data_IF_483371171810
#
_entry.id   IF_483371171810
#
_cell.length_a   1.000
_cell.length_b   1.000
_cell.length_c   1.000
_cell.angle_alpha   90.00
_cell.angle_beta   90.00
_cell.angle_gamma   90.00
#
_symmetry.space_group_name_H-M   'P 1'
#
loop_
_entity.id
_entity.type
_entity.pdbx_description
1 polymer ?
#
# COMPACT_ATOMS: atom_id res chain seq x y z
N UNK A 1 18.57 -4.89 -7.75
CA UNK A 1 17.05 -4.99 -8.25
C UNK A 1 16.00 -5.86 -7.68
N UNK A 2 14.80 -5.40 -7.21
CA UNK A 2 13.34 -5.40 -6.22
C UNK A 2 13.10 -6.93 -7.29
N UNK A 3 13.48 -7.69 -6.88
CA UNK A 3 12.51 -8.87 -7.71
C UNK A 3 11.79 -9.57 -6.57
N UNK A 4 10.42 -9.35 -6.55
CA UNK A 4 8.99 -9.51 -5.99
C UNK A 4 9.40 -11.40 -6.72
N UNK A 5 9.76 -11.87 -6.67
CA UNK A 5 9.86 -13.30 -7.33
C UNK A 5 9.35 -14.13 -6.08
N UNK A 6 8.57 -15.41 -6.37
CA UNK A 6 7.87 -15.87 -7.69
C UNK A 6 6.45 -16.61 -6.97
N UNK A 7 5.86 -17.46 -8.07
CA UNK A 7 4.61 -18.07 -7.87
C UNK A 7 5.82 -19.66 -8.17
N UNK A 8 5.20 -20.67 -8.01
CA UNK A 8 6.39 -21.90 -7.90
C UNK A 8 7.33 -22.16 -8.73
N UNK A 9 6.98 -21.26 -10.01
CA UNK A 9 7.94 -21.87 -11.44
C UNK A 9 8.94 -20.59 -11.59
N UNK A 10 9.29 -19.49 -11.22
CA UNK A 10 10.58 -18.44 -11.70
C UNK A 10 9.39 -17.26 -12.40
N UNK A 11 8.18 -17.09 -12.60
CA UNK A 11 7.85 -16.22 -13.48
C UNK A 11 7.52 -14.63 -12.47
N UNK A 12 7.67 -13.27 -13.18
CA UNK A 12 7.07 -12.50 -12.58
C UNK A 12 5.35 -11.97 -12.23
N UNK A 13 5.50 -12.08 -11.29
CA UNK A 13 4.03 -11.73 -10.78
C UNK A 13 3.44 -10.35 -11.49
N UNK A 14 2.90 -10.66 -12.60
CA UNK A 14 1.99 -9.36 -13.54
C UNK A 14 1.00 -9.61 -12.82
N UNK A 15 0.23 -8.04 -13.08
CA UNK A 15 -1.44 -8.04 -12.82
C UNK A 15 -2.31 -9.01 -13.91
N UNK A 16 -1.72 -9.32 -15.03
CA UNK A 16 -2.59 -10.35 -15.90
C UNK A 16 -1.84 -11.76 -15.72
N UNK A 17 -1.00 -11.96 -14.37
CA UNK A 17 -0.97 -13.60 -14.31
C UNK A 17 -1.82 -14.38 -13.42
N UNK A 18 -1.61 -15.60 -12.99
CA UNK A 18 -2.80 -16.22 -12.00
C UNK A 18 -2.70 -15.68 -10.48
N UNK A 19 -4.37 -15.40 -10.34
CA UNK A 19 -4.63 -14.78 -9.16
C UNK A 19 -5.02 -16.21 -8.52
N UNK A 20 -4.20 -15.66 -7.34
CA UNK A 20 -4.39 -16.63 -5.89
C UNK A 20 -3.92 -15.95 -4.37
N UNK A 21 -4.96 -16.79 -3.89
CA UNK A 21 -4.94 -15.70 -2.17
C UNK A 21 -3.59 -16.35 -1.45
N UNK A 22 -2.60 -16.91 -1.83
CA UNK A 22 -0.80 -17.09 -1.52
C UNK A 22 -0.49 -15.92 -2.00
N UNK A 23 -0.87 -15.46 -3.31
CA UNK A 23 -0.37 -14.48 -4.46
C UNK A 23 -0.35 -13.44 -4.03
N UNK A 24 -1.65 -13.01 -3.27
CA UNK A 24 -2.00 -11.50 -2.88
C UNK A 24 -1.22 -11.70 -1.27
N UNK A 25 -0.92 -12.47 -1.09
CA UNK A 25 -0.53 -12.33 1.03
C UNK A 25 0.99 -12.01 0.71
N UNK A 26 1.48 -12.70 -0.15
CA UNK A 26 3.37 -13.02 -0.61
C UNK A 26 3.31 -11.20 -1.20
N UNK A 27 2.29 -10.33 -1.84
CA UNK A 27 2.23 -8.95 -2.43
C UNK A 27 2.16 -8.59 -1.43
N UNK A 28 1.10 -8.59 -0.51
CA UNK A 28 0.61 -7.87 0.81
C UNK A 28 2.49 -7.74 1.80
N UNK A 29 3.06 -8.41 1.83
CA UNK A 29 3.77 -8.73 2.82
C UNK A 29 5.45 -7.93 1.89
N UNK A 30 5.19 -8.04 0.46
CA UNK A 30 6.15 -6.92 -0.19
C UNK A 30 6.60 -5.54 -0.04
N UNK A 31 4.54 -5.14 -0.01
CA UNK A 31 4.54 -3.77 0.36
C UNK A 31 5.37 -3.39 1.68
N UNK A 32 5.40 -3.83 2.44
CA UNK A 32 6.44 -3.55 3.64
C UNK A 32 7.45 -4.07 3.57
N UNK A 33 7.83 -4.66 3.06
CA UNK A 33 9.33 -4.64 2.59
C UNK A 33 10.28 -3.56 1.99
N UNK A 34 9.08 -3.29 0.93
CA UNK A 34 9.61 -2.54 -0.15
C UNK A 34 9.61 -0.56 0.61
N UNK A 35 8.89 -0.89 1.68
CA UNK A 35 8.84 0.34 2.66
C UNK A 35 10.09 0.45 3.28
N UNK A 36 10.46 -0.96 3.70
CA UNK A 36 11.47 -1.16 4.48
C UNK A 36 12.79 -0.77 3.83
N UNK A 37 13.01 -1.02 2.52
CA UNK A 37 13.92 -0.64 1.50
C UNK A 37 14.40 0.65 1.18
N UNK A 38 12.82 1.68 0.78
CA UNK A 38 12.70 3.12 0.83
C UNK A 38 13.23 3.75 2.07
N UNK A 39 12.68 3.34 3.21
CA UNK A 39 13.43 3.58 4.29
C UNK A 39 15.09 3.32 4.57
N UNK A 40 15.79 2.50 4.69
CA UNK A 40 17.24 2.61 4.32
C UNK A 40 17.51 2.93 3.56
N UNK A 41 17.34 3.16 2.16
CA UNK A 41 17.53 4.19 0.93
C UNK A 41 17.27 5.89 1.53
N UNK A 42 16.83 5.83 2.32
CA UNK A 42 15.89 7.06 2.64
C UNK A 42 17.00 7.75 4.01
N UNK A 43 17.80 6.52 4.77
CA UNK A 43 18.64 7.24 5.96
C UNK A 43 19.43 7.85 5.85
N UNK A 44 19.41 8.54 6.89
CA UNK A 44 20.68 9.43 6.51
C UNK A 44 21.05 10.35 5.53
N UNK A 45 20.50 10.78 4.53
CA UNK A 45 20.04 11.87 3.53
C UNK A 45 20.97 11.72 2.36
N UNK A 46 22.19 11.11 2.51
CA UNK A 46 23.66 10.52 1.59
C UNK A 46 23.34 9.98 0.72
N UNK A 47 22.03 9.06 0.31
CA UNK A 47 21.41 8.58 -0.82
C UNK A 47 20.48 9.14 -1.29
N UNK A 48 19.58 10.43 -0.96
CA UNK A 48 18.65 11.53 -1.98
C UNK A 48 19.48 12.21 -2.21
N UNK A 49 20.39 12.03 -3.41
CA UNK A 49 21.86 12.85 -4.22
C UNK A 49 21.08 14.39 -4.42
N UNK A 50 19.32 14.35 -4.89
CA UNK A 50 19.16 15.68 -5.84
C UNK A 50 17.35 15.89 -5.30
N UNK A 51 17.36 17.28 -5.10
CA UNK A 51 15.28 17.08 -5.37
C UNK A 51 14.51 16.65 -6.23
N UNK A 52 14.96 16.00 -7.10
CA UNK A 52 14.59 15.45 -8.56
C UNK A 52 14.19 13.63 -7.50
N UNK A 53 14.87 13.32 -7.43
CA UNK A 53 15.01 11.98 -6.64
C UNK A 53 13.59 12.14 -5.42
N UNK A 54 13.78 13.28 -4.84
CA UNK A 54 12.39 13.49 -3.65
C UNK A 54 11.10 13.46 -4.30
N UNK A 55 11.09 14.38 -5.73
CA UNK A 55 10.14 14.51 -6.36
C UNK A 55 9.28 13.11 -6.62
N UNK A 56 10.27 12.07 -7.63
CA UNK A 56 10.06 11.33 -8.06
C UNK A 56 9.22 10.41 -6.86
N UNK A 57 10.02 10.30 -5.76
CA UNK A 57 9.58 8.98 -4.66
C UNK A 57 8.45 9.71 -4.65
N UNK A 58 7.90 10.69 -4.14
CA UNK A 58 6.82 11.06 -3.85
C UNK A 58 5.67 10.95 -4.50
N UNK A 59 5.71 11.07 -5.65
CA UNK A 59 4.95 11.17 -6.86
C UNK A 59 4.65 9.22 -6.73
N UNK A 60 5.44 8.61 -6.92
CA UNK A 60 5.42 7.11 -6.71
C UNK A 60 4.46 6.62 -5.70
N UNK A 61 5.16 7.08 -4.41
CA UNK A 61 4.10 7.00 -3.33
C UNK A 61 2.58 7.19 -3.59
N UNK A 62 2.42 8.81 -3.87
CA UNK A 62 1.05 9.01 -4.34
C UNK A 62 0.18 8.24 -5.01
N UNK A 63 0.45 7.65 -6.15
CA UNK A 63 -0.03 6.67 -7.26
C UNK A 63 -0.39 5.30 -6.10
N UNK A 64 0.79 5.02 -5.78
CA UNK A 64 0.43 3.79 -4.38
C UNK A 64 -0.67 4.29 -3.54
N UNK A 65 -0.84 4.88 -2.84
CA UNK A 65 -1.93 5.30 -2.05
C UNK A 65 -3.14 5.36 -2.51
N UNK A 66 -2.99 6.02 -3.99
CA UNK A 66 -4.14 6.01 -5.05
C UNK A 66 -4.61 4.76 -5.31
N UNK A 67 -4.00 3.85 -5.56
CA UNK A 67 -4.23 2.61 -5.77
C UNK A 67 -4.82 1.58 -4.84
N UNK A 68 -4.31 2.01 -3.56
CA UNK A 68 -5.17 1.05 -1.82
C UNK A 68 -6.01 1.07 -1.89
N UNK A 69 -6.76 1.81 -2.68
CA UNK A 69 -8.31 1.43 -1.85
C UNK A 69 -9.19 0.48 -2.87
N UNK A 70 -9.17 0.36 -4.08
CA UNK A 70 -9.56 -0.86 -4.98
C UNK A 70 -9.13 -2.15 -4.32
N UNK A 71 -7.59 -2.52 -3.84
CA UNK A 71 -7.93 -3.48 -3.37
C UNK A 71 -8.07 -3.53 -1.86
N UNK A 72 -8.78 -2.83 -0.80
CA UNK A 72 -9.50 -2.87 -0.11
C UNK A 72 -10.61 -2.92 -0.10
N UNK A 73 -11.34 -2.24 -1.29
CA UNK A 73 -13.20 -2.57 -0.95
C UNK A 73 -13.36 -3.87 -2.40
N UNK A 74 -12.16 -4.17 -2.92
CA UNK A 74 -12.29 -6.08 -3.33
C UNK A 74 -12.15 -6.87 -2.15
N UNK A 75 -11.67 -6.67 -1.22
CA UNK A 75 -11.69 -7.50 -0.15
C UNK A 75 -12.71 -7.51 1.04
N UNK A 76 -13.17 -6.13 1.47
CA UNK A 76 -14.09 -5.88 1.88
C UNK A 76 -15.71 -6.97 1.28
N UNK A 77 -15.47 -6.65 0.09
CA UNK A 77 -16.57 -7.04 -0.50
C UNK A 77 -16.66 -8.65 -0.75
N UNK A 78 -15.68 -9.12 -0.76
CA UNK A 78 -15.47 -10.51 -0.49
C UNK A 78 -15.75 -11.28 0.59
N UNK A 79 -15.47 -10.43 1.74
CA UNK A 79 -16.47 -10.77 2.74
C UNK A 79 -17.49 -10.62 3.13
N UNK A 80 -17.84 -9.47 3.12
CA UNK A 80 -19.99 -9.50 2.67
C UNK A 80 -20.22 -10.01 2.09
N UNK A 81 -19.84 -10.61 0.87
CA UNK A 81 -20.65 -12.17 -0.26
C UNK A 81 -20.44 -13.13 0.64
N UNK A 82 -19.29 -13.48 1.20
CA UNK A 82 -19.39 -14.68 2.10
C UNK A 82 -19.68 -14.89 3.85
N UNK A 83 -20.50 -13.61 4.22
CA UNK A 83 -21.15 -13.48 5.10
C UNK A 83 -22.78 -13.55 5.22
N UNK A 84 -22.91 -12.85 3.69
CA UNK A 84 -24.68 -12.99 3.13
C UNK A 84 -24.67 -14.98 2.87
N UNK A 85 -24.03 -15.21 1.97
CA UNK A 85 -24.10 -16.81 1.89
C UNK A 85 -23.93 -17.72 2.55
N UNK A 86 -23.68 -16.87 4.20
CA UNK A 86 -23.50 -18.02 4.89
C UNK A 86 -22.25 -19.14 5.26
N UNK A 87 -21.23 -18.48 4.32
CA UNK A 87 -19.92 -19.67 4.36
C UNK A 87 -19.23 -19.28 5.49
N UNK A 88 -19.22 -18.14 6.19
CA UNK A 88 -18.51 -17.99 6.97
C UNK A 88 -19.19 -17.43 8.44
N UNK A 89 -18.73 -17.49 9.40
CA UNK A 89 -18.94 -17.28 10.68
C UNK A 89 -17.67 -16.88 11.67
N UNK A 90 -18.36 -15.77 12.41
CA UNK A 90 -16.89 -15.17 13.38
C UNK A 90 -17.37 -16.24 14.33
N UNK A 91 -16.26 -16.37 14.84
CA UNK A 91 -15.39 -17.66 16.08
C UNK A 91 -16.00 -17.02 17.36
N UNK A 92 -16.38 -17.48 18.65
CA UNK A 92 -16.93 -16.82 19.33
C UNK A 92 -15.83 -16.85 20.16
N UNK A 93 -14.86 -17.79 20.32
CA UNK A 93 -13.87 -17.61 21.23
C UNK A 93 -12.70 -16.85 20.77
N UNK A 94 -12.14 -16.03 19.49
CA UNK A 94 -11.81 -15.07 19.17
C UNK A 94 -12.19 -14.14 18.92
N UNK A 95 -13.43 -13.53 18.16
CA UNK A 95 -13.85 -12.71 17.71
C UNK A 95 -14.76 -11.82 18.39
N UNK A 96 -14.31 -10.74 18.45
CA UNK A 96 -14.87 -9.34 19.38
C UNK A 96 -16.48 -8.91 18.66
N UNK A 97 -17.12 -9.84 18.20
CA UNK A 97 -18.79 -9.96 18.13
C UNK A 97 -19.44 -10.82 18.16
N UNK A 98 -18.89 -11.94 18.84
CA UNK A 98 -19.45 -13.04 20.22
C UNK A 98 -19.78 -14.13 19.22
N UNK A 99 -19.20 -13.85 17.65
CA UNK A 99 -20.02 -15.31 16.85
C UNK A 99 -20.92 -14.79 16.21
N UNK A 100 -20.83 -13.33 16.01
CA UNK A 100 -22.46 -12.43 14.89
C UNK A 100 -21.61 -11.62 13.68
N UNK A 101 -21.18 -13.06 12.76
CA UNK A 101 -20.71 -12.82 11.49
C UNK A 101 -21.01 -11.21 10.79
N UNK A 102 -22.49 -10.83 10.82
CA UNK A 102 -22.71 -9.73 10.16
C UNK A 102 -22.66 -8.95 11.00
N UNK A 103 -22.14 -8.67 12.34
CA UNK A 103 -21.65 -7.42 13.08
C UNK A 103 -20.02 -7.11 12.40
N UNK A 104 -18.93 -8.12 12.28
CA UNK A 104 -17.97 -8.26 12.07
C UNK A 104 -18.09 -7.67 10.50
N UNK A 105 -18.92 -8.12 9.77
CA UNK A 105 -19.19 -7.97 8.26
C UNK A 105 -19.03 -5.99 8.31
N UNK A 106 -20.19 -5.51 8.90
CA UNK A 106 -20.49 -4.17 9.19
C UNK A 106 -19.54 -3.57 9.67
N UNK A 107 -18.66 -3.99 10.97
CA UNK A 107 -17.57 -3.34 11.51
C UNK A 107 -16.12 -3.23 10.01
N UNK A 108 -16.52 -3.97 9.26
CA UNK A 108 -15.49 -4.29 8.43
C UNK A 108 -15.72 -3.58 6.80
N UNK A 109 -16.72 -2.94 6.86
CA UNK A 109 -17.64 -1.96 5.54
C UNK A 109 -16.56 -0.70 6.20
N UNK A 110 -17.34 -0.58 7.52
CA UNK A 110 -16.94 0.94 8.20
C UNK A 110 -15.48 1.31 8.40
N UNK A 111 -14.78 0.47 8.69
CA UNK A 111 -13.14 0.31 8.82
C UNK A 111 -12.36 0.63 7.26
N UNK A 112 -13.05 -0.16 6.44
CA UNK A 112 -12.28 -0.13 5.12
C UNK A 112 -12.98 1.33 4.28
N UNK A 113 -14.10 2.01 4.59
CA UNK A 113 -14.74 2.94 4.25
C UNK A 113 -13.34 4.09 5.08
N UNK A 114 -13.13 4.05 6.23
CA UNK A 114 -12.35 4.89 7.17
C UNK A 114 -10.99 5.08 6.27
N UNK A 115 -10.68 3.48 6.07
CA UNK A 115 -9.17 3.47 5.56
C UNK A 115 -8.88 3.80 3.97
N UNK A 116 -10.11 3.83 3.46
CA UNK A 116 -9.74 4.34 1.59
C UNK A 116 -10.17 6.26 1.75
N UNK A 117 -10.60 6.30 3.04
CA UNK A 117 -10.54 8.05 3.02
C UNK A 117 -9.01 8.55 3.60
N UNK A 118 -8.59 7.66 4.55
CA UNK A 118 -7.11 7.78 4.74
C UNK A 118 -6.07 7.94 3.79
N UNK A 119 -6.11 7.00 2.80
CA UNK A 119 -5.34 6.56 1.75
C UNK A 119 -5.41 8.09 1.00
N UNK A 120 -6.77 8.38 0.43
CA UNK A 120 -7.47 9.45 -0.36
C UNK A 120 -6.40 10.50 0.04
N UNK A 121 -6.50 10.88 1.19
CA UNK A 121 -5.57 11.85 1.80
C UNK A 121 -4.10 11.99 2.06
N UNK A 122 -3.94 10.44 2.01
CA UNK A 122 -2.52 10.56 1.97
C UNK A 122 -1.70 11.11 0.40
N UNK A 123 -2.19 10.22 -0.49
CA UNK A 123 -2.43 10.53 -1.93
C UNK A 123 -2.31 11.82 -1.86
N UNK A 124 -2.83 13.21 -1.95
CA UNK A 124 -3.17 14.30 -2.01
C UNK A 124 -2.09 15.14 -0.91
N UNK A 125 -1.83 14.66 -0.08
CA UNK A 125 -0.26 14.99 0.47
C UNK A 125 0.88 14.78 -0.24
N UNK A 126 0.76 13.53 -0.29
CA UNK A 126 2.21 13.28 -1.39
C UNK A 126 2.27 13.93 -2.77
N UNK A 127 0.69 14.21 -3.16
CA UNK A 127 1.22 14.87 -4.80
C UNK A 127 1.36 16.25 -4.16
N UNK A 128 0.89 17.38 -2.91
CA UNK A 128 1.07 18.30 -2.16
C UNK A 128 3.16 18.47 -2.07
N UNK A 129 3.55 17.53 -1.57
CA UNK A 129 5.15 17.40 -1.06
C UNK A 129 5.95 17.20 -2.63
N UNK A 130 5.17 16.35 -3.82
CA UNK A 130 6.25 16.87 -4.94
C UNK A 130 6.00 17.92 -5.32
N UNK A 131 4.49 18.29 -5.51
CA UNK A 131 4.77 20.02 -5.65
C UNK A 131 5.58 20.86 -4.97
N UNK A 132 5.55 20.49 -4.12
CA UNK A 132 6.68 21.25 -2.84
C UNK A 132 7.95 21.71 -3.53
N UNK A 133 8.41 19.90 -3.28
CA UNK A 133 9.53 20.21 -3.97
C UNK A 133 10.49 20.30 -5.39
N UNK A 134 9.28 20.18 -6.22
CA UNK A 134 9.34 20.11 -7.81
C UNK A 134 9.91 21.54 -8.57
N UNK A 135 10.17 23.07 -6.85
CA UNK A 135 10.66 23.85 -7.52
C UNK A 135 12.09 23.86 -6.98
N UNK A 136 12.91 23.43 -6.10
CA UNK A 136 13.54 22.72 -5.62
C UNK A 136 14.89 22.18 -6.87
N UNK A 137 16.01 23.08 -6.73
CA UNK A 137 17.20 22.98 -7.58
C UNK A 137 18.28 22.85 -7.03
N UNK A 138 19.17 21.75 -6.77
CA UNK A 138 20.51 21.33 -6.92
C UNK A 138 21.70 23.38 -6.44
N UNK A 139 22.02 23.65 -5.23
CA UNK A 139 22.70 24.99 -5.68
C UNK A 139 24.49 24.42 -5.34
N UNK A 140 24.69 24.09 -6.50
CA UNK A 140 26.62 23.60 -6.58
C UNK A 140 27.26 24.85 -5.57
N UNK A 141 28.52 24.50 -4.43
CA UNK A 141 29.12 25.55 -3.77
C UNK A 141 29.46 26.03 -5.00
N UNK A 142 29.56 27.35 -4.75
CA UNK A 142 30.48 28.07 -5.91
C UNK A 142 31.73 28.18 -5.58
N UNK A 143 32.46 28.29 -6.65
CA UNK A 143 34.52 28.47 -6.55
C UNK A 143 35.20 29.19 -5.59
N UNK A 144 34.36 29.60 -4.25
CA UNK A 144 35.32 30.63 -3.38
C UNK A 144 34.50 29.39 -1.59
N UNK A 145 35.89 29.10 -1.43
CA UNK A 145 36.09 28.75 0.05
C UNK A 145 37.52 28.62 0.20
#
# INVERSE_FOLDING_TARGET
>A
MIEIRISQDGAPLTAEGPHSSEGARIIAAGIGEAVRLLNHATWGGAHLASPAAVYSIYGSLADAARRLPQALTQMEQHIADAVADGTVREDPDYGSHGGHAQAAAAETTELTRQACAAAGELSRLLDRLQSAVGGLARVDPGPDR
#
